data_IF_929750242666
#
_entry.id   IF_929750242666
#
_cell.length_a   1.000
_cell.length_b   1.000
_cell.length_c   1.000
_cell.angle_alpha   90.00
_cell.angle_beta   90.00
_cell.angle_gamma   90.00
#
_symmetry.space_group_name_H-M   'P 1'
#
loop_
_entity.id
_entity.type
_entity.pdbx_description
1 polymer ?
#
# COMPACT_ATOMS: atom_id res chain seq x y z
N UNK A 1 -8.30 -15.72 5.22
CA UNK A 1 -7.27 -16.00 5.81
C UNK A 1 -7.26 -16.25 7.41
N UNK A 2 -8.10 -17.81 7.13
CA UNK A 2 -8.14 -18.66 8.61
C UNK A 2 -7.21 -19.40 8.64
N UNK A 3 -5.82 -19.85 7.65
CA UNK A 3 -4.75 -20.47 7.39
C UNK A 3 -3.65 -19.91 8.15
N UNK A 4 -3.26 -19.05 8.24
CA UNK A 4 -2.21 -18.49 8.57
C UNK A 4 -1.80 -18.03 10.05
N UNK A 5 -3.20 -17.47 10.63
CA UNK A 5 -3.26 -16.53 11.76
C UNK A 5 -2.04 -17.25 13.12
N UNK A 6 -2.16 -18.30 12.85
CA UNK A 6 -0.83 -19.89 13.85
C UNK A 6 0.16 -19.68 13.31
N UNK A 7 0.63 -19.36 12.04
CA UNK A 7 1.49 -19.93 11.35
C UNK A 7 2.92 -19.29 11.30
N UNK A 8 4.08 -19.88 12.13
CA UNK A 8 5.29 -19.83 12.46
C UNK A 8 5.94 -19.37 11.17
N UNK A 9 5.49 -19.92 10.21
CA UNK A 9 6.01 -19.05 8.83
C UNK A 9 6.38 -17.97 8.90
N UNK A 10 7.92 -17.31 7.94
CA UNK A 10 7.66 -15.85 8.11
C UNK A 10 6.62 -14.77 6.80
N UNK A 11 5.91 -14.25 7.52
CA UNK A 11 5.39 -13.18 6.37
C UNK A 11 6.10 -12.16 6.07
N UNK A 12 6.98 -11.83 7.08
CA UNK A 12 8.27 -10.41 6.29
C UNK A 12 9.98 -10.71 7.16
N UNK A 13 10.61 -10.46 6.41
CA UNK A 13 12.27 -10.13 6.93
C UNK A 13 12.69 -8.66 6.61
N UNK A 14 13.02 -8.30 7.85
CA UNK A 14 13.72 -6.48 7.24
C UNK A 14 15.60 -6.93 7.02
N UNK A 15 15.97 -6.48 5.96
CA UNK A 15 17.37 -6.23 5.36
C UNK A 15 18.34 -5.03 6.55
N UNK A 16 17.75 -4.36 7.33
CA UNK A 16 18.89 -3.37 7.73
C UNK A 16 19.94 -4.43 8.65
N UNK A 17 21.22 -3.26 9.62
CA UNK A 17 22.23 -3.85 10.25
C UNK A 17 21.87 -4.81 11.17
N UNK A 18 20.50 -5.34 11.60
CA UNK A 18 19.92 -5.85 12.57
C UNK A 18 18.96 -6.92 11.35
N UNK A 19 18.56 -7.89 10.78
CA UNK A 19 17.53 -8.59 10.26
C UNK A 19 17.04 -8.78 11.23
N UNK A 20 15.35 -8.48 11.21
CA UNK A 20 14.40 -9.48 12.23
C UNK A 20 13.37 -10.35 11.16
N UNK A 21 12.84 -11.03 11.26
CA UNK A 21 11.85 -11.65 10.76
C UNK A 21 10.78 -11.87 11.49
N UNK A 22 9.75 -11.44 11.19
CA UNK A 22 7.88 -11.22 11.87
C UNK A 22 7.45 -12.40 10.85
N UNK A 23 7.34 -13.60 11.95
CA UNK A 23 5.98 -15.08 11.39
C UNK A 23 4.54 -13.91 11.32
N UNK A 24 3.49 -14.57 10.35
CA UNK A 24 2.55 -14.19 10.79
C UNK A 24 1.71 -14.01 11.95
N UNK A 25 2.13 -15.27 12.91
CA UNK A 25 1.67 -14.92 14.07
C UNK A 25 2.11 -13.95 15.16
N UNK A 26 3.00 -13.60 14.89
CA UNK A 26 3.40 -12.70 15.63
C UNK A 26 2.93 -11.46 15.08
N UNK A 27 3.04 -10.93 13.53
CA UNK A 27 2.11 -9.95 13.20
C UNK A 27 0.76 -9.61 13.51
N UNK A 28 0.01 -11.04 13.51
CA UNK A 28 -0.82 -10.81 14.19
C UNK A 28 -1.54 -10.98 15.38
N UNK A 29 -0.60 -11.14 15.99
CA UNK A 29 -0.76 -10.80 17.59
C UNK A 29 -0.41 -9.46 18.25
N UNK A 30 0.76 -8.38 17.19
CA UNK A 30 1.32 -7.38 17.50
C UNK A 30 -0.25 -6.33 16.89
N UNK A 31 -0.63 -7.06 15.77
CA UNK A 31 -2.26 -6.07 15.44
C UNK A 31 -2.93 -6.20 16.36
N UNK A 32 -3.18 -7.06 16.71
CA UNK A 32 -4.10 -7.47 18.09
C UNK A 32 -4.14 -6.45 19.38
N UNK A 33 -2.75 -6.39 19.58
CA UNK A 33 -2.10 -5.58 20.65
C UNK A 33 -2.66 -4.00 20.16
N UNK A 34 -2.11 -3.69 19.22
CA UNK A 34 -1.77 -2.43 18.74
C UNK A 34 -3.70 -1.93 18.51
N UNK A 35 -4.61 -2.73 18.52
CA UNK A 35 -6.02 -2.94 18.09
C UNK A 35 -6.67 -2.41 19.45
N UNK A 36 -6.50 -3.32 20.45
CA UNK A 36 -6.20 -2.74 21.87
C UNK A 36 -6.17 -1.28 22.41
N UNK A 37 -4.61 -1.18 22.22
CA UNK A 37 -4.55 0.40 22.35
C UNK A 37 -5.08 1.52 21.54
N UNK A 38 -5.66 1.25 20.47
CA UNK A 38 -6.26 2.41 19.92
C UNK A 38 -7.66 2.48 20.62
N UNK A 39 -8.21 1.52 20.90
CA UNK A 39 -9.49 1.39 21.81
C UNK A 39 -8.97 2.01 22.97
N UNK A 40 -8.19 1.72 23.59
CA UNK A 40 -7.89 2.38 25.01
C UNK A 40 -7.84 3.84 25.26
N UNK A 41 -6.95 4.25 23.85
CA UNK A 41 -7.01 5.82 23.33
C UNK A 41 -8.18 6.38 22.47
N UNK A 42 -9.27 5.51 23.00
CA UNK A 42 -10.79 6.22 22.80
C UNK A 42 -11.02 6.05 21.42
N UNK A 43 -10.54 5.62 20.51
CA UNK A 43 -10.95 4.97 19.32
C UNK A 43 -12.00 3.92 18.89
N UNK A 44 -13.16 4.09 18.10
CA UNK A 44 -13.97 3.97 17.84
C UNK A 44 -14.37 3.19 16.48
N UNK A 45 -15.08 2.32 16.31
CA UNK A 45 -15.41 1.48 14.92
C UNK A 45 -15.66 2.59 13.94
N UNK A 46 -15.54 2.77 13.00
CA UNK A 46 -15.63 3.99 11.66
C UNK A 46 -14.47 5.66 11.76
N UNK A 47 -14.13 5.65 13.42
CA UNK A 47 -12.99 6.74 13.21
C UNK A 47 -11.79 6.27 12.54
N UNK A 48 -10.84 7.86 12.01
CA UNK A 48 -9.65 7.84 11.90
C UNK A 48 -8.37 7.47 12.22
N UNK A 49 -7.55 7.02 12.20
CA UNK A 49 -6.34 6.79 12.88
C UNK A 49 -5.32 7.40 11.49
N UNK A 50 -5.05 8.53 12.05
CA UNK A 50 -4.00 9.56 11.41
C UNK A 50 -2.76 8.98 11.58
N UNK A 51 -1.93 8.44 10.90
CA UNK A 51 -0.64 7.58 11.03
C UNK A 51 0.75 8.30 10.25
N UNK A 52 1.37 9.25 10.98
CA UNK A 52 2.63 10.02 10.39
C UNK A 52 3.89 9.20 10.71
N UNK A 53 4.55 8.08 10.54
CA UNK A 53 5.28 7.40 10.98
C UNK A 53 6.62 6.84 9.73
N UNK A 54 7.81 6.38 9.69
CA UNK A 54 8.45 5.61 8.86
C UNK A 54 7.30 4.44 8.35
N UNK A 55 8.51 4.27 7.24
CA UNK A 55 7.96 3.07 7.38
C UNK A 55 8.46 1.56 7.96
N UNK A 56 7.67 1.04 8.58
CA UNK A 56 8.40 -0.19 9.64
C UNK A 56 7.58 -1.68 9.37
N UNK A 57 7.67 -2.70 10.21
CA UNK A 57 6.78 -3.65 10.10
C UNK A 57 5.80 -3.60 11.31
N UNK A 58 5.91 -2.56 12.29
CA UNK A 58 5.08 -1.83 13.21
C UNK A 58 3.92 -0.94 12.70
N UNK A 59 4.16 0.14 11.62
CA UNK A 59 3.70 0.33 10.75
C UNK A 59 2.51 -0.38 10.01
N UNK A 60 2.75 -1.37 9.38
CA UNK A 60 2.09 -2.64 8.74
C UNK A 60 1.30 -2.93 9.89
N UNK A 61 1.50 -3.50 10.98
CA UNK A 61 0.30 -4.37 11.99
C UNK A 61 -0.32 -2.98 12.52
N UNK A 62 0.16 -1.77 12.58
CA UNK A 62 -0.53 -0.97 12.49
C UNK A 62 -2.07 -0.57 11.87
N UNK A 63 -1.99 -0.67 10.27
CA UNK A 63 -2.50 -0.78 9.28
C UNK A 63 -3.50 -1.91 9.61
N UNK A 64 -3.40 -3.31 9.86
CA UNK A 64 -4.01 -4.40 10.14
C UNK A 64 -4.49 -4.13 11.58
N UNK A 65 -4.04 -3.57 12.56
CA UNK A 65 -4.80 -3.75 13.76
C UNK A 65 -5.86 -2.55 13.35
N UNK A 66 -5.96 -1.22 12.35
CA UNK A 66 -6.85 -0.58 11.65
C UNK A 66 -8.00 -1.54 11.63
N UNK A 67 -7.73 -2.62 10.21
CA UNK A 67 -9.00 -2.95 9.91
C UNK A 67 -9.33 -4.06 10.43
N UNK A 68 -8.80 -4.46 11.24
CA UNK A 68 -9.46 -5.64 12.35
C UNK A 68 -9.93 -4.79 13.79
N UNK A 69 -9.75 -3.83 14.09
CA UNK A 69 -10.77 -2.91 14.88
C UNK A 69 -11.80 -2.14 14.60
N UNK A 70 -11.77 -2.08 12.78
CA UNK A 70 -13.09 -1.17 12.53
C UNK A 70 -12.69 0.14 11.99
N UNK A 71 -11.19 0.33 12.73
CA UNK A 71 -11.05 2.35 12.18
C UNK A 71 -10.58 2.38 10.75
N UNK A 72 -10.48 3.35 10.40
CA UNK A 72 -10.24 3.98 8.87
C UNK A 72 -9.08 4.45 8.76
N UNK A 73 -7.90 3.81 8.48
CA UNK A 73 -6.03 3.48 8.13
C UNK A 73 -6.24 5.01 7.42
N UNK A 74 -5.57 5.77 8.18
CA UNK A 74 -5.34 7.35 7.06
C UNK A 74 -3.93 7.77 6.74
N UNK A 75 -2.86 6.77 6.18
CA UNK A 75 -1.73 7.29 6.32
C UNK A 75 -1.24 8.54 5.72
N UNK A 76 -0.27 9.39 5.99
CA UNK A 76 0.45 10.61 5.43
C UNK A 76 1.96 10.79 5.27
N UNK A 77 2.82 11.15 4.32
CA UNK A 77 4.14 11.40 4.12
C UNK A 77 4.55 11.31 4.82
N UNK A 78 5.84 10.84 6.05
CA UNK A 78 6.53 11.31 6.70
C UNK A 78 7.27 12.61 6.47
N UNK A 79 7.62 12.99 5.25
CA UNK A 79 8.04 14.15 4.55
C UNK A 79 6.79 15.18 4.60
N UNK A 80 5.70 15.02 5.34
CA UNK A 80 4.80 16.32 5.28
C UNK A 80 5.42 17.44 6.46
N UNK A 81 4.85 19.12 6.21
CA UNK A 81 5.53 19.60 7.23
C UNK A 81 4.26 19.53 8.40
N UNK A 82 4.81 20.09 9.42
CA UNK A 82 3.37 20.35 10.40
C UNK A 82 2.45 21.22 9.76
N UNK A 83 2.19 21.95 8.66
CA UNK A 83 1.78 23.40 7.95
C UNK A 83 0.82 22.14 6.83
N UNK A 84 1.05 21.46 6.10
CA UNK A 84 0.42 20.69 5.08
C UNK A 84 -0.56 19.73 6.26
N UNK A 85 0.21 19.04 7.78
CA UNK A 85 -0.36 17.98 8.33
C UNK A 85 -1.98 18.68 8.94
N UNK A 86 -1.67 19.84 8.96
CA UNK A 86 -2.74 20.83 9.72
C UNK A 86 -3.78 20.10 8.82
N UNK A 87 -3.76 20.72 7.52
CA UNK A 87 -4.57 20.63 6.47
C UNK A 87 -5.36 18.88 6.41
N UNK A 88 -4.90 18.24 6.88
CA UNK A 88 -5.02 16.60 6.39
C UNK A 88 -5.81 16.24 7.37
N UNK A 89 -4.96 16.74 8.92
CA UNK A 89 -5.96 16.15 10.50
C UNK A 89 -6.49 17.14 10.64
N UNK A 90 -7.01 18.22 9.98
CA UNK A 90 -8.16 19.09 10.26
C UNK A 90 -9.39 18.63 9.45
N UNK A 91 -8.86 18.33 8.53
CA UNK A 91 -10.04 17.71 7.29
C UNK A 91 -10.78 16.12 7.76
N UNK A 92 -9.76 15.46 8.03
CA UNK A 92 -10.08 13.88 8.61
C UNK A 92 -10.48 13.88 9.62
N UNK A 93 -10.54 14.36 11.01
CA UNK A 93 -10.94 14.81 12.07
C UNK A 93 -10.71 13.29 12.83
N UNK A 94 -9.41 12.70 13.04
CA UNK A 94 -9.14 11.35 14.04
C UNK A 94 -9.62 11.68 14.94
N UNK A 95 -9.83 10.52 15.50
CA UNK A 95 -9.68 10.22 17.26
C UNK A 95 -8.34 10.15 17.65
N UNK A 96 -7.79 9.64 16.52
CA UNK A 96 -5.74 8.88 17.06
C UNK A 96 -5.04 9.63 16.02
N UNK A 97 -4.03 10.53 16.36
CA UNK A 97 -2.74 10.62 15.54
C UNK A 97 -1.43 9.53 15.89
N UNK A 98 -1.00 9.63 15.30
CA UNK A 98 -0.01 8.63 15.77
C UNK A 98 1.25 9.26 14.50
N UNK A 99 2.22 9.70 15.23
CA UNK A 99 3.44 10.11 14.86
C UNK A 99 4.91 9.57 15.09
N UNK A 100 6.00 10.14 14.33
CA UNK A 100 7.41 10.26 15.35
C UNK A 100 7.42 10.63 16.58
N UNK A 101 7.89 10.44 17.86
CA UNK A 101 8.38 10.86 18.96
C UNK A 101 8.56 12.24 18.84
N UNK A 102 9.90 12.05 17.23
CA UNK A 102 10.63 13.46 17.21
C UNK A 102 9.56 14.49 17.05
N UNK A 103 8.11 14.31 16.45
CA UNK A 103 7.48 15.37 16.14
C UNK A 103 6.26 15.44 17.27
N UNK A 104 6.38 14.70 18.18
CA UNK A 104 5.28 14.68 18.94
C UNK A 104 5.12 16.59 19.52
N UNK A 105 5.86 16.85 19.83
CA UNK A 105 5.68 18.37 20.24
C UNK A 105 5.33 19.50 19.31
N UNK A 106 5.67 19.20 18.05
CA UNK A 106 4.79 20.26 16.79
C UNK A 106 3.78 19.65 16.94
N UNK A 107 3.15 18.74 17.07
CA UNK A 107 1.25 18.01 16.39
C UNK A 107 0.62 17.96 18.04
N UNK A 108 1.24 18.24 18.56
CA UNK A 108 0.12 17.95 20.30
C UNK A 108 -0.69 19.59 19.92
N UNK A 109 -0.24 20.67 20.25
CA UNK A 109 -0.76 21.87 20.07
C UNK A 109 -2.36 22.07 19.11
N UNK A 110 -1.82 21.10 17.76
CA UNK A 110 -2.62 20.48 16.44
C UNK A 110 -3.80 19.60 16.68
N UNK A 111 -3.40 18.62 17.64
CA UNK A 111 -4.36 16.88 18.19
C UNK A 111 -5.14 17.88 19.07
N UNK A 112 -4.80 18.42 20.00
CA UNK A 112 -5.32 19.06 21.36
C UNK A 112 -6.16 19.93 20.77
N UNK A 113 -6.20 20.64 19.20
CA UNK A 113 -6.98 21.58 18.67
C UNK A 113 -8.39 21.27 18.12
N UNK A 114 -8.57 20.23 17.95
CA UNK A 114 -9.30 18.82 17.44
C UNK A 114 -9.62 18.24 17.93
N UNK A 115 -8.89 17.77 19.53
CA UNK A 115 -9.46 16.85 20.47
C UNK A 115 -9.30 15.51 19.96
N UNK A 116 -8.27 15.22 19.32
CA UNK A 116 -7.82 13.66 18.90
C UNK A 116 -6.62 13.52 19.63
N UNK A 117 -6.53 12.65 20.52
CA UNK A 117 -5.19 11.65 21.06
C UNK A 117 -4.06 12.06 20.29
N UNK A 118 -3.33 12.12 20.89
CA UNK A 118 -1.80 12.25 20.11
C UNK A 118 -0.57 11.00 20.58
N UNK A 119 -0.45 9.87 20.28
CA UNK A 119 0.80 8.83 20.75
C UNK A 119 1.62 9.32 19.57
N UNK A 120 2.53 8.28 20.14
CA UNK A 120 4.12 8.08 18.98
C UNK A 120 4.75 6.44 18.66
N UNK A 121 5.11 6.44 17.48
CA UNK A 121 5.31 4.96 16.74
C UNK A 121 6.43 4.89 16.23
N UNK A 122 7.87 4.61 16.42
CA UNK A 122 8.97 4.18 15.63
C UNK A 122 9.32 2.88 15.68
N UNK A 123 9.74 2.80 14.44
CA UNK A 123 9.98 1.09 14.14
C UNK A 123 11.26 0.45 14.29
N UNK A 124 12.30 1.43 15.71
CA UNK A 124 12.88 1.11 16.35
C UNK A 124 12.37 0.44 18.31
N UNK A 125 11.36 0.28 17.96
CA UNK A 125 10.68 -0.39 19.22
C UNK A 125 10.27 1.28 20.25
N UNK A 126 10.21 1.92 19.95
CA UNK A 126 9.79 3.23 20.67
C UNK A 126 8.82 3.92 20.37
N UNK A 127 8.27 4.88 21.31
CA UNK A 127 6.98 5.95 21.22
C UNK A 127 5.66 5.09 22.12
N UNK A 128 5.17 6.33 22.79
CA UNK A 128 4.31 6.29 23.88
C UNK A 128 3.40 4.88 23.02
N UNK A 129 2.64 5.12 22.13
CA UNK A 129 2.20 3.91 20.96
C UNK A 129 2.38 2.44 21.75
N UNK A 130 3.80 2.33 21.19
CA UNK A 130 4.41 1.25 21.02
C UNK A 130 4.51 0.55 22.50
N UNK A 131 4.91 1.35 23.48
CA UNK A 131 4.69 0.84 24.90
C UNK A 131 3.41 0.49 25.19
N UNK A 132 1.87 0.97 24.81
CA UNK A 132 1.21 1.35 25.01
C UNK A 132 0.48 -0.21 24.64
N UNK A 133 0.77 -0.39 23.84
CA UNK A 133 0.35 -1.73 22.76
C UNK A 133 1.31 -3.26 23.92
N UNK A 134 2.40 -3.03 24.14
CA UNK A 134 3.08 -3.97 25.19
C UNK A 134 2.39 -4.37 25.94
N UNK A 135 1.67 -3.96 26.99
CA UNK A 135 1.04 -3.83 27.97
C UNK A 135 -0.95 -5.18 27.65
N UNK A 136 -0.73 -4.62 26.35
CA UNK A 136 -2.29 -4.73 26.14
C UNK A 136 -2.26 -6.39 25.51
N UNK A 137 -3.16 -7.34 25.91
CA UNK A 137 -3.81 -8.72 25.38
C UNK A 137 -3.39 -8.77 23.78
N UNK A 138 -3.12 -9.73 23.33
CA UNK A 138 -2.68 -10.49 22.25
C UNK A 138 -3.63 -10.87 21.32
N UNK A 139 -4.85 -11.08 21.93
CA UNK A 139 -6.21 -11.54 21.41
C UNK A 139 -6.65 -10.53 21.10
N UNK A 140 -7.42 -10.00 20.24
CA UNK A 140 -8.64 -9.32 19.78
C UNK A 140 -9.39 -9.93 18.80
N UNK A 141 -10.78 -9.65 19.36
CA UNK A 141 -12.40 -10.11 18.21
C UNK A 141 -12.55 -9.02 17.22
N UNK A 142 -12.09 -9.45 15.41
CA UNK A 142 -12.28 -8.58 14.89
C UNK A 142 -13.64 -8.09 14.67
N UNK A 143 -13.61 -6.90 14.80
CA UNK A 143 -15.02 -6.15 14.81
C UNK A 143 -15.35 -6.92 13.33
N UNK A 144 -16.89 -7.21 13.24
CA UNK A 144 -17.39 -7.44 12.35
C UNK A 144 -17.51 -5.91 11.24
N UNK A 145 -17.70 -5.58 9.79
CA UNK A 145 -17.23 -4.85 8.67
C UNK A 145 -18.48 -5.32 7.77
N UNK A 146 -19.00 -4.45 6.88
CA UNK A 146 -19.73 -4.96 5.90
C UNK A 146 -18.73 -4.74 5.02
N UNK A 147 -18.66 -4.36 3.44
CA UNK A 147 -18.06 -4.69 2.03
C UNK A 147 -18.03 -3.03 1.89
N UNK A 148 -18.77 -1.91 1.96
CA UNK A 148 -18.76 -0.90 1.98
C UNK A 148 -18.53 0.34 3.26
N UNK A 149 -18.03 -0.43 4.33
CA UNK A 149 -17.65 -0.11 5.49
C UNK A 149 -15.72 0.39 4.93
N UNK A 150 -16.06 1.72 5.18
CA UNK A 150 -14.80 2.75 5.14
C UNK A 150 -13.36 1.81 5.85
N UNK A 151 -12.46 1.37 5.19
CA UNK A 151 -11.19 0.80 5.88
C UNK A 151 -9.85 1.86 5.58
N UNK A 152 -10.22 2.65 4.93
CA UNK A 152 -8.69 3.63 4.89
C UNK A 152 -9.06 4.82 3.78
N UNK A 153 -8.52 5.79 4.28
CA UNK A 153 -8.62 6.91 3.55
C UNK A 153 -7.10 7.23 2.83
N UNK A 154 -7.08 7.92 1.91
CA UNK A 154 -5.78 8.25 1.07
C UNK A 154 -5.72 9.44 0.32
N UNK A 155 -5.06 10.74 1.03
CA UNK A 155 -5.57 11.90 0.19
C UNK A 155 -4.35 11.56 -1.26
N UNK A 156 -5.20 12.11 -2.46
CA UNK A 156 -4.05 12.54 -3.87
C UNK A 156 -3.31 13.60 -3.58
N UNK A 157 -2.82 13.17 -4.53
CA UNK A 157 -1.62 14.51 -4.90
C UNK A 157 -1.83 16.00 -5.52
N UNK A 158 -3.20 15.88 -5.59
CA UNK A 158 -4.12 17.37 -5.78
C UNK A 158 -3.49 18.15 -7.10
N UNK A 159 -3.16 17.42 -7.96
CA UNK A 159 -3.23 18.03 -9.37
C UNK A 159 -3.89 19.14 -9.85
N UNK A 160 -5.09 19.27 -9.61
CA UNK A 160 -5.97 20.55 -9.59
C UNK A 160 -7.01 20.92 -8.28
N UNK A 161 -6.26 21.14 -7.15
CA UNK A 161 -6.63 21.55 -6.29
C UNK A 161 -6.10 21.52 -4.69
N UNK A 162 -6.47 21.64 -3.77
CA UNK A 162 -6.49 20.81 -2.46
C UNK A 162 -6.76 19.42 -2.33
N UNK A 163 -5.34 18.85 -1.42
CA UNK A 163 -5.50 17.14 -1.34
C UNK A 163 -6.79 16.74 -1.14
N UNK A 164 -7.22 15.44 -2.07
CA UNK A 164 -8.76 14.82 -1.24
C UNK A 164 -8.56 13.70 -0.77
N UNK A 165 -9.12 13.46 0.47
CA UNK A 165 -9.15 11.98 0.94
C UNK A 165 -9.82 11.15 0.10
N UNK A 166 -9.22 10.11 -0.22
CA UNK A 166 -10.31 9.09 -1.40
C UNK A 166 -11.02 8.33 0.01
N UNK A 167 -11.91 7.84 -0.36
CA UNK A 167 -12.38 7.08 0.70
C UNK A 167 -12.71 5.19 0.24
N UNK A 168 -11.81 4.36 0.73
CA UNK A 168 -11.61 3.31 0.32
C UNK A 168 -12.34 2.37 1.24
N UNK A 169 -13.14 1.37 0.67
CA UNK A 169 -13.97 0.36 1.76
C UNK A 169 -13.33 -1.00 1.86
N UNK A 170 -13.47 -1.84 2.92
CA UNK A 170 -13.01 -3.23 2.81
C UNK A 170 -13.16 -4.18 1.67
N UNK A 171 -14.27 -3.94 1.07
CA UNK A 171 -14.40 -4.60 -0.77
C UNK A 171 -14.11 -3.92 -1.46
N UNK A 172 -13.34 -2.71 -1.79
CA UNK A 172 -12.65 -2.22 -2.47
C UNK A 172 -11.18 -2.76 -2.36
N UNK A 173 -10.79 -2.75 -1.41
CA UNK A 173 -9.11 -3.22 -1.04
C UNK A 173 -9.00 -5.35 -0.94
N UNK A 174 -10.48 -5.47 -0.93
CA UNK A 174 -10.47 -6.86 -0.74
C UNK A 174 -10.27 -7.56 -2.39
N UNK A 175 -11.34 -6.96 -3.30
CA UNK A 175 -11.53 -6.81 -4.68
C UNK A 175 -10.48 -7.01 -4.93
N UNK A 176 -9.87 -5.48 -5.20
CA UNK A 176 -8.44 -5.57 -6.20
C UNK A 176 -7.52 -6.08 -5.74
N UNK A 177 -7.33 -6.88 -4.33
CA UNK A 177 -6.01 -7.77 -4.31
C UNK A 177 -6.71 -9.10 -4.61
N UNK A 178 -7.84 -9.35 -4.89
CA UNK A 178 -8.39 -10.66 -5.05
C UNK A 178 -7.76 -10.41 -6.61
N UNK A 179 -8.55 -9.69 -7.50
CA UNK A 179 -7.99 -9.50 -8.83
C UNK A 179 -6.65 -9.79 -8.96
N UNK A 180 -5.63 -8.90 -8.46
CA UNK A 180 -4.28 -8.79 -8.78
C UNK A 180 -3.91 -10.42 -8.28
N UNK A 181 -4.20 -10.90 -7.42
CA UNK A 181 -3.54 -12.03 -7.01
C UNK A 181 -3.92 -12.99 -8.39
N UNK A 182 -5.06 -13.06 -8.66
CA UNK A 182 -5.41 -14.43 -9.74
C UNK A 182 -4.60 -13.72 -11.08
N UNK A 183 -4.62 -12.05 -11.72
CA UNK A 183 -3.78 -11.64 -12.50
C UNK A 183 -2.38 -11.61 -12.99
N UNK A 184 -1.59 -11.92 -11.84
CA UNK A 184 -0.47 -12.14 -11.32
C UNK A 184 0.30 -13.53 -11.32
N UNK A 185 -0.61 -14.37 -10.43
CA UNK A 185 -0.48 -16.21 -10.61
C UNK A 185 0.52 -16.08 -9.34
N UNK A 186 -0.03 -14.61 -8.15
CA UNK A 186 0.55 -14.89 -6.72
C UNK A 186 0.40 -15.96 -6.20
N UNK A 187 1.39 -16.51 -5.43
CA UNK A 187 1.57 -18.16 -4.72
C UNK A 187 2.07 -18.06 -3.54
N UNK A 188 2.01 -19.01 -2.44
CA UNK A 188 2.61 -19.07 -1.72
C UNK A 188 3.76 -19.04 -1.45
N UNK A 189 4.55 -19.72 -2.54
CA UNK A 189 6.20 -19.79 -2.83
C UNK A 189 6.72 -18.55 -3.18
N UNK A 190 5.59 -16.75 -3.20
CA UNK A 190 6.23 -16.07 -3.51
C UNK A 190 7.36 -15.41 -2.66
N UNK A 191 8.24 -14.60 -3.11
CA UNK A 191 8.69 -13.73 -2.09
C UNK A 191 8.91 -12.17 -2.40
N UNK A 192 8.14 -11.44 -2.25
CA UNK A 192 8.29 -9.96 -2.60
C UNK A 192 9.38 -9.33 -2.07
N UNK A 193 10.04 -8.66 -2.98
CA UNK A 193 10.90 -7.29 -2.68
C UNK A 193 10.27 -6.03 -2.83
N UNK A 194 9.72 -5.55 -1.03
CA UNK A 194 8.93 -4.44 -0.69
C UNK A 194 9.36 -3.59 -0.08
N UNK A 195 10.47 -2.90 -1.44
CA UNK A 195 10.97 -1.08 -1.31
C UNK A 195 9.88 0.05 -1.51
N UNK A 196 8.74 -0.10 -1.71
CA UNK A 196 7.69 0.96 -2.20
C UNK A 196 7.24 1.84 -0.50
N UNK A 197 7.35 3.32 -0.66
CA UNK A 197 6.48 3.61 0.78
C UNK A 197 4.97 3.10 0.82
N UNK A 198 4.54 2.69 2.09
CA UNK A 198 3.56 2.39 2.89
C UNK A 198 2.44 3.69 2.97
N UNK A 199 2.66 4.73 2.70
CA UNK A 199 1.24 5.83 2.69
C UNK A 199 1.16 5.82 1.17
N UNK A 200 1.09 5.00 0.28
CA UNK A 200 0.93 5.04 -0.58
C UNK A 200 0.31 3.67 -1.15
N UNK A 201 -1.16 3.46 -1.93
CA UNK A 201 -1.71 2.72 -2.28
C UNK A 201 -0.94 1.54 -2.89
N UNK A 202 0.31 1.95 -3.72
CA UNK A 202 1.13 1.07 -4.32
C UNK A 202 1.73 -0.13 -3.42
N UNK A 203 2.62 0.71 -2.27
CA UNK A 203 3.19 0.04 -1.48
C UNK A 203 2.38 -0.70 -0.60
N UNK A 204 0.94 0.35 0.06
CA UNK A 204 0.43 -0.34 1.08
C UNK A 204 -0.69 -1.43 0.78
N UNK A 205 -1.53 -1.22 -0.50
CA UNK A 205 -2.25 -1.80 -0.66
C UNK A 205 -1.99 -2.92 -1.67
N UNK A 206 -1.57 -2.77 -2.66
CA UNK A 206 -1.25 -3.63 -3.93
C UNK A 206 -0.17 -4.55 -3.33
N UNK A 207 0.89 -4.08 -2.78
CA UNK A 207 1.85 -5.06 -2.51
C UNK A 207 1.53 -5.40 -1.45
N UNK A 208 1.03 -5.20 -0.39
CA UNK A 208 1.56 -5.75 1.37
C UNK A 208 0.21 -6.95 1.06
N UNK A 209 -1.08 -5.84 0.50
CA UNK A 209 -2.62 -7.32 0.84
C UNK A 209 -2.43 -8.40 -0.53
N UNK A 210 -1.74 -7.95 -1.92
CA UNK A 210 -1.55 -9.10 -2.40
C UNK A 210 -0.52 -10.04 -2.14
N UNK A 211 0.29 -9.84 -1.23
CA UNK A 211 1.31 -10.77 -0.65
C UNK A 211 1.00 -11.55 0.30
N UNK A 212 -0.25 -10.80 1.33
CA UNK A 212 -1.21 -11.60 2.18
C UNK A 212 -1.93 -12.27 1.96
N UNK A 213 -2.79 -11.90 1.07
CA UNK A 213 -3.72 -12.84 0.30
C UNK A 213 -3.50 -13.99 0.12
N UNK A 214 -2.37 -13.57 -0.98
CA UNK A 214 -1.68 -14.92 -1.65
C UNK A 214 -0.93 -16.37 -0.60
N UNK A 215 -0.40 -15.38 0.94
CA UNK A 215 0.36 -16.15 1.54
C UNK A 215 1.68 -16.42 1.50
N UNK A 216 1.96 -15.28 0.26
CA UNK A 216 3.02 -14.88 0.16
C UNK A 216 4.05 -14.30 1.18
N UNK A 217 5.54 -14.28 1.08
CA UNK A 217 6.09 -13.33 2.12
C UNK A 217 7.15 -12.46 1.69
N UNK A 218 7.49 -11.62 2.25
CA UNK A 218 8.28 -10.47 1.78
C UNK A 218 9.73 -10.23 2.27
N UNK A 219 10.29 -9.49 1.54
CA UNK A 219 11.77 -8.79 2.07
C UNK A 219 11.65 -7.45 2.02
N UNK A 220 11.39 -6.68 3.74
CA UNK A 220 10.85 -5.84 3.50
C UNK A 220 12.25 -4.54 3.82
N UNK A 221 12.42 -3.95 3.10
CA UNK A 221 13.20 -2.39 2.50
C UNK A 221 12.76 -1.23 3.11
N UNK A 222 13.17 -0.71 4.03
CA UNK A 222 12.66 0.73 4.77
C UNK A 222 12.23 1.68 3.79
N UNK A 223 13.85 2.11 2.93
CA UNK A 223 13.68 2.60 1.18
C UNK A 223 13.79 2.05 0.14
N UNK A 224 13.85 2.39 -1.01
CA UNK A 224 14.12 2.05 -2.20
C UNK A 224 15.99 2.18 -1.96
N UNK A 225 16.86 0.98 -1.92
CA UNK A 225 18.50 1.11 -2.34
C UNK A 225 18.35 -0.01 -2.86
N UNK A 226 19.25 0.26 -4.31
CA UNK A 226 19.73 -0.36 -5.31
C UNK A 226 20.71 -1.59 -5.06
N UNK A 227 21.10 -1.42 -4.34
CA UNK A 227 22.51 -2.67 -4.16
C UNK A 227 21.80 -3.55 -2.89
N UNK A 228 20.89 -3.26 -1.94
CA UNK A 228 19.63 -3.67 -0.75
C UNK A 228 18.80 -4.57 -2.23
N UNK A 229 18.23 -3.94 -3.11
CA UNK A 229 17.58 -4.15 -3.57
C UNK A 229 17.79 -5.84 -4.72
N UNK A 230 19.19 -5.34 -5.43
CA UNK A 230 20.06 -6.39 -5.76
C UNK A 230 20.75 -7.72 -5.20
N UNK A 231 20.66 -7.38 -3.68
CA UNK A 231 21.24 -8.18 -2.95
C UNK A 231 19.90 -9.38 -2.37
N UNK A 232 18.89 -8.74 -2.41
CA UNK A 232 17.92 -9.55 -2.38
C UNK A 232 16.86 -10.55 -3.73
N UNK A 233 17.41 -10.11 -4.82
CA UNK A 233 16.71 -10.87 -6.09
C UNK A 233 17.06 -12.31 -5.52
N UNK A 234 18.73 -12.99 -5.43
CA UNK A 234 18.36 -14.21 -5.47
C UNK A 234 17.71 -15.36 -4.65
N UNK A 235 16.96 -14.50 -3.23
CA UNK A 235 16.20 -14.50 -3.04
C UNK A 235 14.42 -14.39 -2.93
N UNK A 236 14.29 -14.09 -4.01
CA UNK A 236 13.10 -13.46 -4.02
C UNK A 236 12.13 -13.28 -5.66
N UNK A 237 11.30 -13.79 -5.65
CA UNK A 237 10.37 -14.00 -7.08
C UNK A 237 9.67 -13.01 -7.33
N UNK A 238 9.26 -11.53 -6.68
CA UNK A 238 8.83 -10.68 -7.52
C UNK A 238 9.53 -8.99 -6.98
N UNK A 239 9.39 -7.94 -7.69
CA UNK A 239 9.69 -6.85 -7.49
C UNK A 239 8.46 -6.01 -7.66
N UNK A 240 7.75 -5.46 -6.64
CA UNK A 240 7.24 -3.81 -7.24
C UNK A 240 7.62 -2.58 -7.22
N UNK A 241 7.82 -2.16 -8.41
CA UNK A 241 8.31 -1.15 -8.14
C UNK A 241 7.93 -0.05 -9.41
N UNK A 242 8.18 1.24 -9.01
CA UNK A 242 8.02 2.45 -10.28
C UNK A 242 9.03 2.51 -10.99
N UNK A 243 8.96 3.39 -12.29
CA UNK A 243 9.39 3.73 -13.42
C UNK A 243 11.16 3.80 -12.88
N UNK A 244 11.08 4.87 -12.06
CA UNK A 244 12.59 5.33 -11.39
C UNK A 244 13.31 4.23 -10.85
N UNK A 245 12.89 2.92 -10.44
CA UNK A 245 13.83 2.10 -9.69
C UNK A 245 13.99 1.01 -10.75
N UNK A 246 13.34 1.19 -12.07
CA UNK A 246 14.03 0.18 -13.18
C UNK A 246 15.51 1.03 -13.43
N UNK A 247 15.08 1.89 -13.83
CA UNK A 247 16.04 3.13 -14.68
C UNK A 247 17.15 2.82 -13.67
N UNK A 248 16.97 3.28 -12.16
CA UNK A 248 18.22 3.05 -11.09
C UNK A 248 19.21 1.49 -11.24
N UNK A 249 17.91 0.49 -11.34
CA UNK A 249 18.49 -0.77 -11.64
C UNK A 249 19.43 -1.18 -12.65
N UNK A 250 18.97 -0.59 -13.81
CA UNK A 250 19.76 -0.79 -14.99
C UNK A 250 21.59 -0.16 -14.74
N UNK A 251 21.39 0.60 -14.78
CA UNK A 251 22.84 1.19 -13.52
C UNK A 251 23.86 0.51 -13.19
N UNK A 252 22.93 -0.99 -11.82
CA UNK A 252 23.72 -1.45 -11.41
C UNK A 252 24.70 -2.93 -11.82
N UNK A 253 25.87 -2.93 -12.50
CA UNK A 253 26.88 -4.05 -12.83
C UNK A 253 25.86 -6.01 -12.64
N UNK A 254 25.77 -5.54 -11.30
CA UNK A 254 25.26 -7.42 -10.57
C UNK A 254 23.92 -7.38 -11.48
N UNK A 255 22.91 -7.03 -12.12
CA UNK A 255 21.53 -6.53 -11.59
C UNK A 255 21.35 -7.83 -13.13
N UNK A 256 21.78 -8.41 -13.77
CA UNK A 256 21.88 -9.30 -14.63
C UNK A 256 21.49 -10.66 -14.17
N UNK A 257 22.65 -10.93 -13.22
CA UNK A 257 22.61 -12.39 -12.32
C UNK A 257 22.04 -11.79 -11.63
N UNK A 258 21.76 -11.09 -10.53
CA UNK A 258 20.78 -11.14 -9.38
C UNK A 258 19.18 -11.20 -9.90
N UNK A 259 18.81 -10.91 -11.16
CA UNK A 259 17.40 -11.10 -11.65
C UNK A 259 17.20 -12.20 -11.90
N UNK A 260 18.21 -13.36 -12.68
CA UNK A 260 18.18 -14.29 -13.19
C UNK A 260 16.78 -15.29 -12.59
N UNK A 261 17.05 -15.80 -11.59
CA UNK A 261 15.91 -16.08 -10.78
C UNK A 261 14.24 -15.55 -10.11
N UNK A 262 14.42 -14.40 -11.11
CA UNK A 262 13.11 -13.62 -10.77
C UNK A 262 11.88 -13.59 -11.58
N UNK A 263 10.93 -14.18 -11.05
CA UNK A 263 9.47 -14.74 -11.67
C UNK A 263 8.98 -13.16 -12.55
N UNK A 264 9.24 -12.33 -11.74
CA UNK A 264 8.19 -11.21 -11.92
C UNK A 264 8.48 -9.91 -11.51
N UNK A 265 8.76 -8.52 -12.53
CA UNK A 265 8.68 -7.75 -12.35
C UNK A 265 7.51 -6.33 -12.49
N UNK A 266 7.36 -5.95 -11.88
CA UNK A 266 5.85 -5.18 -11.82
C UNK A 266 6.25 -3.52 -11.93
N UNK A 267 5.22 -2.88 -12.66
CA UNK A 267 5.61 -1.16 -12.89
C UNK A 267 4.49 -0.50 -12.78
N UNK A 268 4.31 0.32 -11.58
CA UNK A 268 3.61 1.49 -12.06
C UNK A 268 3.47 2.91 -11.21
N UNK A 269 2.26 2.77 -11.17
CA UNK A 269 2.01 4.99 -10.56
C UNK A 269 2.86 5.68 -11.26
N UNK A 270 3.24 5.47 -12.47
CA UNK A 270 3.94 6.54 -13.62
C UNK A 270 4.12 5.63 -14.93
N UNK A 271 3.54 6.39 -15.62
CA UNK A 271 3.94 5.86 -16.61
C UNK A 271 5.72 5.01 -17.09
N UNK A 272 5.39 3.52 -17.74
CA UNK A 272 6.81 3.29 -18.02
C UNK A 272 7.15 3.74 -18.98
N UNK A 273 8.33 4.22 -19.62
CA UNK A 273 8.67 4.08 -21.06
C UNK A 273 8.90 2.86 -21.80
N UNK A 274 8.49 3.34 -23.33
CA UNK A 274 9.15 2.39 -23.84
C UNK A 274 10.54 1.88 -23.99
N UNK A 275 11.21 2.84 -24.19
CA UNK A 275 12.57 2.96 -23.85
C UNK A 275 13.11 2.24 -22.81
N UNK A 276 12.64 2.29 -21.77
CA UNK A 276 12.56 1.38 -20.09
C UNK A 276 13.00 0.43 -19.94
N UNK A 277 11.44 -0.27 -20.81
CA UNK A 277 11.16 -1.25 -20.74
C UNK A 277 11.65 -2.53 -21.75
N UNK A 278 12.52 -2.08 -22.82
CA UNK A 278 13.25 -2.21 -23.63
C UNK A 278 14.71 -2.45 -23.35
N UNK A 279 15.10 -1.72 -22.45
CA UNK A 279 16.48 -1.75 -21.97
C UNK A 279 16.61 -2.60 -21.03
N UNK A 280 15.64 -3.06 -20.27
CA UNK A 280 15.52 -3.47 -18.94
C UNK A 280 15.39 -4.93 -19.39
N UNK A 281 14.76 -5.45 -20.47
CA UNK A 281 14.75 -6.51 -21.23
C UNK A 281 15.77 -7.18 -22.09
N UNK A 282 16.48 -6.13 -22.40
CA UNK A 282 18.02 -6.49 -23.05
C UNK A 282 19.11 -6.75 -22.11
N UNK A 283 18.57 -6.26 -20.89
CA UNK A 283 19.69 -6.50 -19.58
C UNK A 283 19.77 -7.80 -19.00
N UNK A 284 17.96 -7.94 -18.49
CA UNK A 284 17.86 -8.85 -18.16
C UNK A 284 16.94 -10.08 -18.34
N UNK A 285 17.28 -9.96 -19.40
CA UNK A 285 16.02 -11.14 -20.11
C UNK A 285 14.29 -11.11 -19.46
N UNK A 286 13.99 -9.92 -18.82
CA UNK A 286 12.80 -10.24 -18.38
C UNK A 286 11.64 -8.83 -18.63
N UNK A 287 10.58 -9.04 -19.55
CA UNK A 287 9.30 -8.04 -19.68
C UNK A 287 8.70 -7.51 -18.57
N UNK A 288 8.84 -5.90 -18.17
CA UNK A 288 8.43 -5.24 -17.02
C UNK A 288 6.31 -5.63 -17.51
N UNK A 289 5.74 -6.16 -16.58
CA UNK A 289 4.29 -6.20 -16.48
C UNK A 289 4.18 -4.51 -15.68
N UNK A 290 3.53 -4.05 -16.84
CA UNK A 290 2.62 -1.98 -16.32
C UNK A 290 1.76 -2.61 -16.13
N UNK A 291 1.11 -1.81 -15.12
CA UNK A 291 -0.76 -1.68 -15.06
C UNK A 291 -0.94 -0.46 -14.13
N UNK A 292 -1.84 -0.46 -14.29
CA UNK A 292 -2.61 1.37 -14.26
C UNK A 292 -3.34 1.31 -13.60
N UNK A 293 -3.54 2.25 -12.58
CA UNK A 293 -4.66 2.37 -11.34
C UNK A 293 -4.75 3.73 -10.38
N UNK A 294 -5.21 4.46 -10.06
CA UNK A 294 -5.16 5.51 -8.98
C UNK A 294 -5.84 5.28 -7.89
N UNK A 295 -5.62 6.48 -7.21
CA UNK A 295 -5.90 6.47 -5.35
C UNK A 295 -7.56 5.72 -5.40
N UNK A 296 -8.41 6.54 -6.40
CA UNK A 296 -9.62 6.28 -6.10
C UNK A 296 -10.21 4.92 -6.62
N UNK A 297 -9.45 4.22 -7.60
CA UNK A 297 -10.14 2.81 -8.14
C UNK A 297 -9.17 1.91 -7.82
N UNK A 298 -8.24 2.12 -7.23
CA UNK A 298 -6.99 0.84 -6.83
C UNK A 298 -6.48 0.39 -7.80
N UNK A 299 -6.19 -0.72 -8.73
CA UNK A 299 -5.77 -1.28 -10.26
C UNK A 299 -7.28 -1.24 -10.73
N UNK A 300 -7.12 -1.02 -12.36
CA UNK A 300 -8.20 -0.70 -13.06
C UNK A 300 -7.69 -1.69 -14.31
N UNK A 301 -6.13 -1.99 -14.55
CA UNK A 301 -5.57 -2.56 -15.81
C UNK A 301 -4.30 -2.84 -15.53
N UNK A 302 -4.24 -4.32 -16.30
CA UNK A 302 -2.65 -4.72 -16.34
C UNK A 302 -2.34 -5.47 -17.58
N UNK A 303 -0.95 -5.25 -17.85
CA UNK A 303 -0.48 -6.23 -18.84
C UNK A 303 -0.34 -7.79 -18.22
N UNK A 304 -0.60 -8.63 -19.21
CA UNK A 304 -1.11 -10.29 -18.74
C UNK A 304 -0.14 -10.82 -18.03
N UNK A 305 0.42 -11.68 -17.47
CA UNK A 305 1.20 -12.58 -16.78
C UNK A 305 1.96 -13.34 -17.81
N UNK A 306 0.97 -13.90 -18.29
CA UNK A 306 1.24 -15.19 -19.57
C UNK A 306 0.75 -14.23 -20.66
N UNK A 307 1.79 -14.18 -21.87
CA UNK A 307 1.72 -13.26 -23.00
C UNK A 307 2.69 -12.07 -23.07
N UNK A 308 1.87 -11.00 -24.53
CA UNK A 308 2.50 -9.87 -24.84
C UNK A 308 2.76 -8.59 -24.23
N UNK A 309 3.91 -8.67 -23.54
CA UNK A 309 3.96 -7.21 -22.58
C UNK A 309 4.11 -5.99 -23.37
N UNK A 310 3.04 -5.37 -23.82
CA UNK A 310 3.29 -4.13 -24.99
C UNK A 310 3.68 -2.72 -24.47
N UNK A 311 4.73 -2.72 -24.60
CA UNK A 311 5.78 -1.19 -24.31
C UNK A 311 4.55 0.01 -24.79
N UNK A 312 4.16 1.18 -23.77
CA UNK A 312 3.82 1.94 -23.79
C UNK A 312 2.09 1.62 -23.29
N UNK A 313 1.68 0.05 -23.15
CA UNK A 313 0.24 0.16 -22.68
C UNK A 313 0.32 -0.58 -21.50
N UNK A 314 -0.83 -0.40 -20.57
CA UNK A 314 -1.19 -0.85 -19.49
C UNK A 314 -1.83 -1.89 -18.83
N UNK A 315 -2.03 -2.66 -20.44
CA UNK A 315 -3.26 -4.14 -20.86
C UNK A 315 -4.45 -3.69 -20.30
N UNK A 316 -4.86 -4.49 -20.66
CA UNK A 316 -6.57 -4.82 -20.76
C UNK A 316 -7.30 -4.47 -19.07
N UNK A 317 -8.71 -4.23 -18.90
CA UNK A 317 -9.09 -3.90 -17.65
C UNK A 317 -9.05 -5.51 -16.80
N UNK A 318 -8.65 -5.31 -15.45
CA UNK A 318 -9.08 -6.33 -14.34
C UNK A 318 -10.45 -7.20 -14.71
N UNK A 319 -10.82 -8.54 -14.41
CA UNK A 319 -11.35 -9.26 -14.50
C UNK A 319 -12.95 -8.28 -13.93
N UNK A 320 -12.55 -7.08 -12.52
CA UNK A 320 -13.44 -7.18 -11.63
C UNK A 320 -13.98 -5.55 -12.20
N UNK A 321 -13.21 -5.44 -13.22
CA UNK A 321 -13.05 -3.83 -13.65
C UNK A 321 -13.41 -4.01 -15.28
N UNK A 322 -14.43 -2.93 -15.34
CA UNK A 322 -15.02 -2.54 -16.58
C UNK A 322 -14.06 -1.38 -17.13
N UNK A 323 -13.46 -0.67 -18.00
CA UNK A 323 -13.12 0.20 -19.07
C UNK A 323 -13.61 0.47 -19.82
N UNK A 324 -13.99 1.61 -20.11
CA UNK A 324 -14.54 2.68 -21.31
C UNK A 324 -13.96 3.75 -21.74
N UNK A 325 -13.97 4.27 -23.42
CA UNK A 325 -13.01 5.45 -23.38
C UNK A 325 -14.38 6.53 -24.16
N UNK A 326 -14.41 7.20 -23.41
CA UNK A 326 -15.38 8.24 -24.14
C UNK A 326 -15.37 9.80 -24.49
N UNK A 327 -15.90 10.50 -25.18
CA UNK A 327 -15.69 11.98 -25.31
C UNK A 327 -15.48 12.65 -24.46
N UNK A 328 -14.73 14.21 -24.49
CA UNK A 328 -14.55 14.60 -23.15
C UNK A 328 -16.07 14.97 -22.26
N UNK A 329 -16.52 15.16 -23.28
CA UNK A 329 -17.11 16.84 -22.85
C UNK A 329 -18.88 16.28 -23.04
N UNK A 330 -19.58 15.61 -23.89
CA UNK A 330 -20.85 14.56 -23.92
C UNK A 330 -20.78 13.43 -23.36
N UNK A 331 -19.85 12.48 -23.03
CA UNK A 331 -20.13 11.26 -22.17
C UNK A 331 -20.12 10.25 -23.53
N UNK A 332 -20.15 10.20 -24.82
CA UNK A 332 -20.39 9.17 -25.67
C UNK A 332 -19.22 8.52 -25.45
N UNK A 333 -20.09 7.32 -25.51
CA UNK A 333 -18.49 6.05 -26.28
C UNK A 333 -17.45 6.11 -27.56
N UNK A 334 -16.29 6.44 -27.36
CA UNK A 334 -15.88 6.06 -28.57
C UNK A 334 -15.11 4.66 -28.99
N UNK A 335 -15.22 4.64 -30.44
CA UNK A 335 -14.91 3.53 -31.10
C UNK A 335 -13.25 3.15 -30.85
N UNK A 336 -12.67 1.99 -30.19
CA UNK A 336 -11.38 1.46 -30.21
C UNK A 336 -10.43 2.39 -31.25
N UNK A 337 -9.59 2.58 -30.54
CA UNK A 337 -8.58 3.17 -31.24
C UNK A 337 -8.62 4.71 -31.69
N UNK A 338 -9.42 5.31 -31.10
CA UNK A 338 -10.14 6.64 -30.25
C UNK A 338 -8.96 7.02 -29.35
N UNK A 339 -9.19 8.42 -29.08
CA UNK A 339 -8.56 9.10 -27.56
C UNK A 339 -9.35 9.89 -26.96
N UNK A 340 -9.83 9.30 -25.62
CA UNK A 340 -10.83 9.93 -24.96
C UNK A 340 -9.96 9.82 -23.84
N UNK A 341 -11.47 10.41 -22.46
CA UNK A 341 -11.78 10.10 -21.49
C UNK A 341 -11.90 8.54 -20.62
N UNK A 342 -11.04 8.62 -19.97
CA UNK A 342 -10.88 6.71 -18.95
C UNK A 342 -11.94 6.96 -18.26
N UNK A 343 -12.80 6.19 -18.21
CA UNK A 343 -13.85 5.98 -17.49
C UNK A 343 -13.94 4.45 -17.10
N UNK A 344 -14.28 4.57 -15.09
CA UNK A 344 -14.17 2.81 -15.03
C UNK A 344 -15.32 2.41 -14.09
N UNK A 345 -15.55 1.47 -13.87
CA UNK A 345 -16.64 1.03 -12.58
C UNK A 345 -15.89 -0.62 -12.53
N UNK A 346 -16.43 -0.52 -11.12
CA UNK A 346 -15.95 -1.97 -10.67
C UNK A 346 -16.02 -1.98 -8.85
N UNK A 347 -16.03 -3.08 -8.53
CA UNK A 347 -15.56 -3.29 -6.90
C UNK A 347 -14.90 -2.15 -6.37
N UNK A 348 -13.31 -2.19 -7.25
CA UNK A 348 -12.54 -1.27 -6.98
C UNK A 348 -12.60 -0.06 -6.97
N UNK A 349 -13.55 0.65 -7.43
CA UNK A 349 -13.68 2.33 -7.25
C UNK A 349 -14.66 2.79 -6.10
N UNK A 350 -13.70 3.68 -5.52
CA UNK A 350 -13.82 4.06 -4.22
C UNK A 350 -14.98 4.76 -3.87
N UNK A 351 -15.73 4.66 -2.22
CA UNK A 351 -16.94 4.80 -2.30
C UNK A 351 -17.17 6.86 -2.31
N UNK A 352 -16.48 7.20 -2.51
CA UNK A 352 -16.01 8.94 -3.15
C UNK A 352 -15.14 9.41 -2.12
N UNK A 353 -15.08 11.07 -2.19
CA UNK A 353 -14.70 12.05 -1.48
C UNK A 353 -14.47 12.53 0.01
N UNK A 354 -14.16 12.35 1.15
CA UNK A 354 -14.18 12.08 2.42
C UNK A 354 -14.93 13.73 2.74
N UNK A 355 -15.45 14.06 3.31
CA UNK A 355 -16.58 15.43 3.68
C UNK A 355 -16.89 15.57 2.27
N UNK A 356 -17.06 15.58 1.13
CA UNK A 356 -17.80 15.88 -0.49
C UNK A 356 -18.89 15.47 -0.91
N UNK A 357 -20.34 15.90 -0.80
CA UNK A 357 -21.45 14.97 -1.66
C UNK A 357 -21.12 14.98 -2.66
N UNK A 358 -21.81 13.84 -3.29
CA UNK A 358 -21.72 13.18 -4.84
C UNK A 358 -22.19 14.63 -5.67
#
# INVERSE_FOLDING_TARGET
MNGHRESEEPLLRTVEKEPRTFTWNQMHRMAGRMARALQRLGARPGDRITVQVEKSPETLALYLACLRGGFVFQPLNPAYTTAELEHFITDAEPAVVICDPDRKADLEPLAARIGARLSTLRGDWKGSFFMLQMVQPETFETVARGPDDPAAILYTSGTTGRPKGAVLTHGNLLSNARDLVFVWGFTTDDVLIHALPVHHAHGLFVACNVTMLAGASMIWLQKFDTDAVVKAMPEASVLMGVPTFYARLLEHRGLKRAAAGMRLFISGSAPLSPALHTRFRERTGHAILERYGLTETGMNASNPLDGERRPGSVGPALPSTEIRITDRDGGAVLPTGETGMIEVRGPNVFSGYWRREK
#
